data_IF_921434152476
#
_entry.id   IF_921434152476
#
_cell.length_a   1.000
_cell.length_b   1.000
_cell.length_c   1.000
_cell.angle_alpha   90.00
_cell.angle_beta   90.00
_cell.angle_gamma   90.00
#
_symmetry.space_group_name_H-M   'P 1'
#
loop_
_entity.id
_entity.type
_entity.pdbx_description
1 polymer ?
#
# COMPACT_ATOMS: atom_id res chain seq x y z
N UNK A 1 11.05 -16.97 -1.68
CA UNK A 1 11.52 -17.95 -0.82
C UNK A 1 10.72 -18.64 0.58
N UNK A 2 9.86 -17.78 0.94
CA UNK A 2 9.88 -17.81 2.43
C UNK A 2 7.88 -17.01 2.74
N UNK A 3 7.58 -17.56 1.32
CA UNK A 3 6.23 -16.85 1.04
C UNK A 3 6.39 -15.15 0.52
N UNK A 4 5.32 -15.05 -0.60
CA UNK A 4 5.02 -13.55 -1.13
C UNK A 4 4.42 -12.56 -0.03
N UNK A 5 3.87 -13.08 0.89
CA UNK A 5 2.55 -11.90 1.82
C UNK A 5 2.78 -12.80 2.87
N UNK A 6 1.82 -12.42 4.10
CA UNK A 6 1.57 -12.31 5.42
C UNK A 6 1.75 -13.50 5.41
N UNK A 7 0.05 -14.14 5.27
CA UNK A 7 -0.17 -15.08 5.07
C UNK A 7 0.37 -16.68 4.69
N UNK A 8 1.28 -16.43 3.38
CA UNK A 8 2.39 -17.22 3.41
C UNK A 8 3.15 -18.02 4.27
N UNK A 9 3.95 -16.52 4.96
CA UNK A 9 4.47 -16.71 5.82
C UNK A 9 4.06 -17.28 7.02
N UNK A 10 3.32 -16.60 7.60
CA UNK A 10 2.32 -17.55 8.51
C UNK A 10 2.68 -19.15 8.38
N UNK A 11 1.98 -19.48 7.40
CA UNK A 11 2.10 -21.12 6.70
C UNK A 11 2.73 -21.50 7.00
N UNK A 12 4.41 -20.87 6.48
CA UNK A 12 5.74 -21.39 6.58
C UNK A 12 6.32 -21.56 7.52
N UNK A 13 5.92 -20.52 8.40
CA UNK A 13 6.26 -20.98 9.67
C UNK A 13 5.55 -22.37 10.84
N UNK A 14 4.47 -22.49 10.16
CA UNK A 14 3.62 -23.56 11.04
C UNK A 14 4.76 -25.10 10.62
N UNK A 15 5.35 -24.91 9.65
CA UNK A 15 6.47 -26.14 9.24
C UNK A 15 7.86 -26.23 10.58
N UNK A 16 7.56 -27.46 10.83
CA UNK A 16 9.01 -28.42 11.55
C UNK A 16 10.00 -27.13 11.56
N UNK A 17 10.37 -26.75 13.05
CA UNK A 17 11.03 -25.65 12.77
C UNK A 17 11.42 -23.95 12.54
N UNK A 18 10.18 -23.64 11.21
CA UNK A 18 9.97 -22.72 10.78
C UNK A 18 9.73 -21.14 11.26
N UNK A 19 9.46 -20.97 12.80
CA UNK A 19 9.31 -19.63 13.10
C UNK A 19 11.06 -19.84 13.39
N UNK A 20 11.71 -20.34 13.83
CA UNK A 20 13.04 -20.45 13.81
C UNK A 20 14.15 -19.96 12.75
N UNK A 21 13.45 -20.85 12.07
CA UNK A 21 14.36 -20.45 10.21
C UNK A 21 13.42 -19.17 9.72
N UNK A 22 12.27 -19.19 9.59
CA UNK A 22 12.02 -17.52 9.52
C UNK A 22 12.51 -16.03 10.01
N UNK A 23 12.89 -16.25 11.63
CA UNK A 23 13.44 -15.38 12.40
C UNK A 23 15.29 -15.27 11.58
N UNK A 24 16.11 -16.70 11.34
CA UNK A 24 16.93 -16.33 10.35
C UNK A 24 16.67 -16.06 9.65
N UNK A 25 16.29 -15.85 8.82
CA UNK A 25 15.92 -14.99 7.26
C UNK A 25 15.90 -13.77 7.58
N UNK A 26 15.17 -13.45 8.46
CA UNK A 26 14.96 -12.26 8.34
C UNK A 26 16.43 -11.54 9.17
N UNK A 27 17.21 -11.94 10.25
CA UNK A 27 18.28 -11.42 11.35
C UNK A 27 19.15 -11.72 10.41
N UNK A 28 19.56 -12.79 9.98
CA UNK A 28 20.99 -12.96 9.44
C UNK A 28 20.89 -13.19 7.68
N UNK A 29 19.91 -13.12 7.56
CA UNK A 29 20.26 -13.51 5.44
C UNK A 29 19.83 -12.18 5.08
N UNK A 30 18.86 -10.96 5.70
CA UNK A 30 18.95 -9.95 5.23
C UNK A 30 19.29 -8.69 5.97
N UNK A 31 19.03 -9.02 7.06
CA UNK A 31 19.29 -7.58 7.74
C UNK A 31 20.69 -7.60 8.13
N UNK A 32 21.55 -8.78 8.54
CA UNK A 32 22.96 -8.46 8.75
C UNK A 32 23.53 -8.00 7.60
N UNK A 33 23.57 -8.78 6.35
CA UNK A 33 24.15 -8.14 5.33
C UNK A 33 23.79 -6.41 4.82
N UNK A 34 22.69 -6.56 5.11
CA UNK A 34 22.27 -4.91 5.18
C UNK A 34 22.95 -4.15 5.97
N UNK A 35 23.16 -4.24 7.34
CA UNK A 35 23.82 -3.89 8.31
C UNK A 35 25.45 -3.83 7.96
N UNK A 36 25.48 -4.62 7.54
CA UNK A 36 27.24 -4.81 7.07
C UNK A 36 27.78 -3.59 5.54
N UNK A 37 26.73 -3.77 4.78
CA UNK A 37 26.54 -2.73 3.82
C UNK A 37 26.45 -1.61 3.86
N UNK A 38 25.70 -0.82 5.08
CA UNK A 38 25.75 0.64 5.71
C UNK A 38 26.85 0.50 6.70
N UNK A 39 27.33 -0.45 7.33
CA UNK A 39 28.56 0.57 8.47
C UNK A 39 29.54 0.76 7.00
N UNK A 40 29.87 -0.31 6.32
CA UNK A 40 30.93 0.06 4.98
C UNK A 40 30.82 1.66 4.42
N UNK A 41 29.70 1.76 3.91
CA UNK A 41 29.22 3.03 3.49
C UNK A 41 29.63 4.15 4.39
N UNK A 42 29.06 3.67 5.47
CA UNK A 42 29.90 5.08 6.61
C UNK A 42 30.98 5.11 7.01
N UNK A 43 31.84 4.27 6.76
CA UNK A 43 33.21 3.64 7.25
C UNK A 43 33.37 3.07 8.82
N UNK A 44 32.13 2.66 9.36
CA UNK A 44 32.02 2.53 11.11
C UNK A 44 32.28 1.15 10.55
N UNK A 45 31.93 0.24 12.18
CA UNK A 45 31.81 -1.15 12.78
C UNK A 45 30.84 -1.13 13.37
N UNK A 46 30.01 -2.21 12.87
CA UNK A 46 28.63 -2.41 14.11
C UNK A 46 28.36 -2.55 15.41
N UNK A 47 29.66 -2.32 16.05
CA UNK A 47 29.84 -2.11 17.47
C UNK A 47 29.33 -0.80 17.98
N UNK A 48 29.74 -0.19 16.58
CA UNK A 48 29.43 1.58 17.24
C UNK A 48 27.91 1.77 16.91
N UNK A 49 27.13 1.13 16.51
CA UNK A 49 25.04 0.89 16.56
C UNK A 49 24.81 0.58 17.78
N UNK A 50 24.35 2.02 18.52
CA UNK A 50 23.84 1.86 20.08
C UNK A 50 22.57 1.36 20.16
N UNK A 51 21.55 2.09 19.04
CA UNK A 51 20.47 1.88 18.96
C UNK A 51 19.79 1.56 17.59
N UNK A 52 18.53 0.93 17.63
CA UNK A 52 18.13 0.06 16.02
C UNK A 52 16.59 0.03 16.38
N UNK A 53 15.85 1.28 15.44
CA UNK A 53 14.34 1.27 15.50
C UNK A 53 14.08 0.28 14.45
N UNK A 54 13.09 -0.01 14.24
CA UNK A 54 12.08 -1.21 13.68
C UNK A 54 10.62 -0.78 13.17
N UNK A 55 10.23 -0.77 12.33
CA UNK A 55 8.78 -0.57 11.90
C UNK A 55 8.39 -1.46 10.86
N UNK A 56 7.34 -2.24 11.16
CA UNK A 56 7.13 -3.49 10.08
C UNK A 56 5.26 -4.15 11.20
N UNK A 57 4.93 -4.92 9.88
CA UNK A 57 4.21 -5.26 10.35
C UNK A 57 3.95 -6.64 11.22
N UNK A 58 2.90 -6.49 11.56
CA UNK A 58 2.31 -7.39 13.10
C UNK A 58 2.80 -8.90 12.74
N UNK A 59 2.87 -9.15 11.93
CA UNK A 59 3.57 -10.75 11.42
C UNK A 59 4.74 -10.75 11.40
N UNK A 60 5.28 -9.57 11.13
CA UNK A 60 6.83 -9.58 10.75
C UNK A 60 7.68 -9.40 11.82
N UNK A 61 6.76 -8.44 12.90
CA UNK A 61 7.23 -8.29 14.33
C UNK A 61 7.56 -9.34 15.31
N UNK A 62 6.13 -10.62 14.39
CA UNK A 62 6.59 -11.56 15.42
C UNK A 62 7.64 -12.25 15.10
N UNK A 63 7.65 -12.51 13.80
CA UNK A 63 8.74 -13.47 13.17
C UNK A 63 10.38 -13.24 13.61
N UNK A 64 10.41 -11.54 13.57
CA UNK A 64 11.64 -11.08 13.62
C UNK A 64 12.16 -11.33 15.32
N UNK A 65 10.99 -11.95 16.55
CA UNK A 65 10.60 -11.91 17.55
C UNK A 65 11.39 -13.93 17.59
N UNK A 66 10.92 -14.25 16.73
CA UNK A 66 10.87 -15.68 16.90
C UNK A 66 9.59 -15.96 17.99
N UNK A 67 8.18 -15.62 17.72
CA UNK A 67 7.47 -15.72 18.39
C UNK A 67 6.02 -16.46 17.48
N UNK A 68 5.46 -17.01 17.47
CA UNK A 68 4.69 -17.49 16.68
C UNK A 68 3.62 -16.78 16.16
N UNK A 69 3.07 -16.47 15.04
CA UNK A 69 2.22 -15.49 14.70
C UNK A 69 1.33 -16.05 13.78
N UNK A 70 0.57 -17.35 14.49
CA UNK A 70 -0.17 -17.86 13.69
C UNK A 70 -1.84 -17.49 14.37
N UNK A 71 -1.87 -17.01 15.78
CA UNK A 71 -2.96 -16.24 16.36
C UNK A 71 -3.10 -14.84 15.25
N UNK A 72 -2.21 -14.37 14.43
CA UNK A 72 -2.45 -13.28 13.83
C UNK A 72 -3.44 -13.47 12.32
N UNK A 73 -3.48 -14.45 12.19
CA UNK A 73 -4.52 -15.17 11.01
C UNK A 73 -5.46 -16.21 11.78
N UNK A 74 -5.62 -16.46 12.95
CA UNK A 74 -6.82 -17.30 13.65
C UNK A 74 -7.59 -16.34 14.00
N UNK A 75 -9.40 -16.70 14.14
CA UNK A 75 -10.00 -16.36 15.11
C UNK A 75 -9.65 -16.34 16.42
N UNK A 76 -9.71 -15.41 17.55
CA UNK A 76 -10.67 -14.03 16.77
C UNK A 76 -8.77 -13.19 16.41
N UNK A 77 -8.24 -13.22 16.00
CA UNK A 77 -7.56 -12.65 15.28
C UNK A 77 -6.49 -11.75 16.22
N UNK A 78 -6.01 -11.67 17.46
CA UNK A 78 -5.57 -11.40 18.69
C UNK A 78 -3.79 -11.53 18.55
N UNK A 79 -3.05 -10.72 18.19
CA UNK A 79 -1.80 -10.67 17.89
C UNK A 79 -1.64 -11.81 19.39
N UNK A 80 0.02 -12.13 19.41
CA UNK A 80 0.32 -12.58 21.35
C UNK A 80 0.72 -11.19 21.56
N UNK A 81 1.58 -10.13 20.90
CA UNK A 81 1.54 -8.87 22.15
C UNK A 81 1.22 -7.56 21.15
N UNK A 82 1.30 -6.66 21.51
CA UNK A 82 1.14 -5.51 21.05
C UNK A 82 2.51 -5.30 20.63
N UNK A 83 2.95 -4.47 22.02
CA UNK A 83 4.40 -4.12 22.41
C UNK A 83 5.33 -4.57 22.83
N UNK A 84 6.20 -4.28 22.51
CA UNK A 84 7.73 -4.94 22.94
C UNK A 84 8.94 -4.06 23.53
N UNK A 85 9.02 -3.78 24.99
CA UNK A 85 10.05 -3.08 25.45
C UNK A 85 11.35 -3.79 26.10
N UNK A 86 12.69 -3.05 26.08
CA UNK A 86 13.35 -3.82 26.62
C UNK A 86 14.35 -4.54 26.03
N UNK A 87 14.54 -4.43 25.03
CA UNK A 87 14.95 -5.52 24.03
C UNK A 87 16.82 -4.70 23.62
N UNK A 88 18.15 -5.96 23.84
CA UNK A 88 19.06 -5.05 23.15
C UNK A 88 19.12 -6.19 21.96
N UNK A 89 20.30 -5.50 21.46
CA UNK A 89 20.94 -6.30 20.36
C UNK A 89 21.11 -7.96 20.22
N UNK A 90 21.68 -8.88 21.44
CA UNK A 90 22.45 -9.35 22.03
C UNK A 90 21.07 -9.92 22.17
N UNK A 91 20.07 -9.99 22.06
CA UNK A 91 18.82 -10.90 22.85
C UNK A 91 18.34 -11.57 21.28
N UNK A 92 18.33 -10.84 20.12
CA UNK A 92 18.17 -11.34 19.10
C UNK A 92 19.39 -11.92 17.88
N UNK A 93 20.25 -11.80 18.32
CA UNK A 93 21.57 -12.13 18.03
C UNK A 93 21.67 -10.98 16.81
N UNK A 94 21.63 -9.26 16.43
CA UNK A 94 21.14 -8.47 15.64
C UNK A 94 23.03 -8.21 15.41
N UNK A 95 23.30 -7.46 14.47
CA UNK A 95 24.75 -7.01 14.10
C UNK A 95 24.16 -5.71 14.19
N UNK A 96 25.10 -5.51 15.68
CA UNK A 96 25.17 -4.40 16.48
C UNK A 96 25.70 -4.51 17.29
N UNK A 97 26.36 -3.01 18.41
CA UNK A 97 26.79 -3.35 19.53
C UNK A 97 25.94 -4.29 20.27
N UNK A 98 26.67 -5.17 21.12
CA UNK A 98 25.46 -6.10 21.84
C UNK A 98 24.31 -5.90 23.06
N UNK A 99 24.86 -4.80 23.55
CA UNK A 99 23.96 -4.08 24.38
C UNK A 99 23.01 -2.65 23.73
N UNK A 100 23.32 -2.71 22.17
CA UNK A 100 22.40 -1.78 21.79
C UNK A 100 20.98 -1.65 21.59
N UNK A 101 19.91 -0.89 22.10
CA UNK A 101 18.68 -0.86 22.58
C UNK A 101 18.01 -1.25 21.27
N UNK A 102 16.69 -1.98 20.94
CA UNK A 102 15.88 -2.58 19.88
C UNK A 102 14.49 -2.04 20.13
N UNK A 103 14.50 -1.37 19.41
CA UNK A 103 12.97 -0.35 19.64
C UNK A 103 12.56 -1.19 18.31
N UNK A 104 11.16 -1.60 18.83
CA UNK A 104 10.07 -2.52 17.96
C UNK A 104 9.06 -0.98 18.13
N UNK A 105 8.29 -0.46 17.11
CA UNK A 105 7.23 0.07 16.71
C UNK A 105 5.65 -0.78 17.40
N UNK A 106 4.95 -0.25 18.11
CA UNK A 106 3.54 -1.29 18.71
C UNK A 106 3.11 -1.41 17.52
N UNK A 107 2.57 -2.97 17.37
CA UNK A 107 1.30 -3.11 17.12
C UNK A 107 -0.19 -2.25 17.39
N UNK A 108 -1.65 -2.46 16.66
CA UNK A 108 -2.85 -2.18 17.15
C UNK A 108 -3.27 -3.16 16.87
N UNK A 109 -3.71 -3.87 15.87
CA UNK A 109 -4.28 -5.26 15.52
C UNK A 109 -3.38 -6.04 15.05
N UNK A 110 -4.07 -7.12 14.15
CA UNK A 110 -3.24 -8.49 13.17
C UNK A 110 -2.76 -7.98 12.12
N UNK A 111 -3.69 -6.84 11.49
CA UNK A 111 -3.41 -6.69 10.23
C UNK A 111 -2.94 -5.24 10.23
N UNK A 112 -2.73 -4.19 11.52
CA UNK A 112 -2.60 -2.93 11.79
C UNK A 112 -1.29 -3.01 12.54
N UNK A 113 -0.10 -2.79 11.97
CA UNK A 113 1.40 -3.22 12.61
C UNK A 113 1.99 -1.66 12.87
N UNK A 114 3.23 -2.36 13.29
CA UNK A 114 4.07 -1.11 14.08
C UNK A 114 5.01 0.11 12.73
N UNK A 115 4.77 -0.54 11.79
CA UNK A 115 4.53 0.19 10.18
C UNK A 115 3.97 1.43 10.32
N UNK A 116 2.35 1.29 10.36
CA UNK A 116 0.95 2.10 10.56
C UNK A 116 1.29 2.73 12.02
N UNK A 117 1.41 2.70 12.88
CA UNK A 117 1.76 3.58 14.29
C UNK A 117 2.92 4.40 13.83
N UNK A 118 4.31 3.98 13.32
CA UNK A 118 5.38 4.71 12.76
C UNK A 118 4.85 5.82 11.91
N UNK A 119 4.03 5.37 10.74
CA UNK A 119 3.40 6.20 10.07
C UNK A 119 2.56 7.14 10.59
N UNK A 120 1.60 6.82 11.06
CA UNK A 120 0.29 8.08 12.17
C UNK A 120 1.73 9.00 13.08
N UNK A 121 2.33 8.67 13.80
CA UNK A 121 3.58 9.29 14.12
C UNK A 121 3.81 10.53 13.43
N UNK A 122 4.55 10.26 11.91
CA UNK A 122 4.90 11.02 11.08
C UNK A 122 3.93 11.99 10.12
N UNK A 123 2.66 11.53 10.15
CA UNK A 123 1.61 12.60 9.67
C UNK A 123 1.07 13.56 10.46
N UNK A 124 1.04 13.77 11.80
CA UNK A 124 0.81 14.38 12.93
C UNK A 124 -0.29 14.59 12.95
N UNK A 125 -1.63 13.25 12.39
CA UNK A 125 -2.81 13.27 12.94
C UNK A 125 -3.18 13.52 14.25
N UNK A 126 -2.19 12.72 15.02
CA UNK A 126 -2.25 12.98 16.41
C UNK A 126 -2.02 14.65 17.22
N UNK A 127 -1.95 14.84 16.61
CA UNK A 127 -1.68 16.58 17.11
C UNK A 127 -2.22 17.89 16.56
N UNK A 128 -3.07 17.17 15.63
CA UNK A 128 -4.13 18.08 14.85
C UNK A 128 -5.80 18.38 15.37
N UNK A 129 -6.55 19.51 15.60
CA UNK A 129 -7.81 19.23 15.61
C UNK A 129 -8.13 18.90 14.40
N UNK A 130 -8.37 19.23 13.46
CA UNK A 130 -9.02 18.47 11.87
C UNK A 130 -8.66 17.33 11.82
N UNK A 131 -9.95 16.66 11.32
CA UNK A 131 -10.32 15.33 10.85
C UNK A 131 -9.07 15.45 9.42
N UNK A 132 -8.20 14.27 9.57
CA UNK A 132 -7.45 13.76 9.11
C UNK A 132 -7.36 12.11 8.58
N UNK A 133 -7.46 11.77 7.21
CA UNK A 133 -7.20 10.22 6.49
C UNK A 133 -6.00 10.04 6.25
N UNK A 134 -4.92 8.88 7.07
CA UNK A 134 -3.94 8.77 6.36
C UNK A 134 -3.95 7.02 6.04
N UNK A 135 -3.14 6.83 5.09
CA UNK A 135 -3.55 5.51 4.08
C UNK A 135 -2.28 5.52 3.63
N UNK A 136 -1.87 4.09 3.80
CA UNK A 136 -0.64 3.28 3.42
C UNK A 136 -0.97 2.42 2.10
N UNK A 137 -0.07 2.79 1.07
CA UNK A 137 -0.58 2.01 0.14
C UNK A 137 0.40 1.04 -0.26
N UNK A 138 0.37 -0.11 0.21
CA UNK A 138 1.55 -1.48 0.00
C UNK A 138 0.31 -2.39 -0.61
N UNK A 139 0.90 -4.02 -0.11
CA UNK A 139 0.17 -4.96 -1.04
C UNK A 139 -1.18 -4.86 -0.05
N UNK A 140 -1.21 -4.34 1.21
CA UNK A 140 -2.77 -4.24 2.01
C UNK A 140 -2.70 -2.52 1.97
N UNK A 141 -3.87 -2.07 2.14
CA UNK A 141 -4.34 -0.85 2.41
C UNK A 141 -4.99 -0.92 3.74
N UNK A 142 -4.29 -0.31 4.81
CA UNK A 142 -4.15 0.31 5.65
C UNK A 142 -4.23 1.78 6.25
N UNK A 143 -5.20 2.13 6.72
CA UNK A 143 -5.54 3.26 6.91
C UNK A 143 -6.09 3.84 8.36
N UNK A 144 -5.73 5.15 8.55
CA UNK A 144 -6.19 5.73 10.17
C UNK A 144 -6.65 6.84 9.74
N UNK A 145 -8.00 7.04 10.24
CA UNK A 145 -8.94 8.30 10.35
C UNK A 145 -8.59 8.55 12.00
N UNK A 146 -9.12 10.20 11.95
CA UNK A 146 -9.48 10.67 13.75
C UNK A 146 -8.50 11.97 13.46
N UNK A 147 -8.17 12.48 14.45
CA UNK A 147 -7.53 13.81 14.78
C UNK A 147 -7.01 13.64 16.37
N UNK A 148 -6.61 14.41 16.69
CA UNK A 148 -5.45 14.91 18.46
C UNK A 148 -6.85 14.01 19.80
N UNK A 149 -8.14 13.93 19.51
CA UNK A 149 -8.85 13.29 20.30
C UNK A 149 -9.41 11.77 20.47
N UNK A 150 -9.31 11.75 19.24
CA UNK A 150 -9.21 9.67 18.57
C UNK A 150 -8.52 9.89 17.24
N UNK A 151 -8.47 7.97 17.31
CA UNK A 151 -7.71 7.83 16.33
C UNK A 151 -8.51 6.32 16.08
N UNK A 152 -8.90 5.58 14.81
CA UNK A 152 -9.14 4.63 14.63
C UNK A 152 -8.28 3.88 13.21
N UNK A 153 -8.37 3.00 13.25
CA UNK A 153 -7.33 2.38 12.53
C UNK A 153 -8.27 1.08 11.92
N UNK A 154 -8.27 0.89 10.76
CA UNK A 154 -8.23 -0.55 10.00
C UNK A 154 -7.32 -0.84 8.64
N UNK A 155 -7.63 -1.90 8.06
CA UNK A 155 -7.04 -3.12 7.15
C UNK A 155 -7.81 -3.69 6.18
N UNK A 156 -7.55 -3.01 5.11
CA UNK A 156 -8.37 -4.06 3.40
C UNK A 156 -7.52 -4.71 3.11
N UNK A 157 -8.01 -5.65 2.08
CA UNK A 157 -7.03 -6.53 1.54
C UNK A 157 -6.59 -6.08 -0.09
N UNK A 158 -6.26 -5.11 -0.23
CA UNK A 158 -5.71 -4.69 -1.76
C UNK A 158 -5.18 -5.05 -2.63
N UNK A 159 -4.75 -6.03 -2.56
CA UNK A 159 -3.73 -7.07 -2.88
C UNK A 159 -2.29 -6.12 -3.91
N UNK A 160 -1.32 -7.14 -4.50
CA UNK A 160 -0.16 -6.04 -5.16
C UNK A 160 -0.45 -5.55 -6.33
N UNK A 161 -1.71 -5.42 -6.96
CA UNK A 161 -2.03 -4.91 -8.21
C UNK A 161 -1.87 -3.59 -8.03
N UNK A 162 -1.41 -2.69 -7.38
CA UNK A 162 -0.97 -1.28 -7.29
C UNK A 162 0.16 -1.14 -7.18
N UNK A 163 1.30 -2.69 -6.78
CA UNK A 163 2.48 -2.73 -7.20
C UNK A 163 3.22 -3.09 -8.20
N UNK A 164 1.97 -3.02 -9.89
CA UNK A 164 2.20 -3.92 -10.46
C UNK A 164 2.27 -5.49 -10.20
N UNK A 165 2.02 -5.76 -9.54
CA UNK A 165 1.91 -7.48 -9.10
C UNK A 165 0.36 -7.85 -9.64
N UNK A 166 -0.49 -9.47 -9.98
CA UNK A 166 -1.05 -9.54 -10.91
C UNK A 166 -1.14 -8.77 -11.44
N UNK A 167 -0.82 -7.94 -12.35
CA UNK A 167 -0.97 -7.41 -13.56
C UNK A 167 0.14 -7.99 -14.99
N UNK A 168 -0.94 -8.14 -15.90
CA UNK A 168 0.34 -9.02 -16.89
C UNK A 168 0.97 -8.16 -17.47
N UNK A 169 1.43 -7.05 -17.35
CA UNK A 169 2.58 -5.99 -17.95
C UNK A 169 3.07 -4.86 -16.90
N UNK A 170 2.83 -5.34 -15.60
CA UNK A 170 2.98 -5.01 -14.55
C UNK A 170 4.70 -4.84 -14.00
N UNK A 171 5.53 -4.03 -13.27
CA UNK A 171 6.35 -4.09 -13.01
C UNK A 171 6.38 -3.06 -11.70
N UNK A 172 7.68 -2.74 -11.36
CA UNK A 172 7.80 -1.59 -10.67
C UNK A 172 8.60 -0.09 -11.21
N UNK A 173 8.31 0.78 -10.51
CA UNK A 173 8.83 2.20 -11.30
C UNK A 173 9.90 2.34 -11.44
N UNK A 174 11.12 1.75 -12.39
CA UNK A 174 12.08 1.44 -12.84
C UNK A 174 12.44 2.17 -14.01
N UNK A 175 13.91 1.70 -14.72
CA UNK A 175 13.29 2.12 -16.14
C UNK A 175 12.90 1.35 -17.20
N UNK A 176 12.03 2.31 -17.71
CA UNK A 176 11.34 1.19 -19.36
C UNK A 176 9.94 1.44 -18.50
N UNK A 177 9.69 2.18 -17.36
CA UNK A 177 8.05 1.71 -16.70
C UNK A 177 7.41 2.75 -17.56
N UNK A 178 5.87 2.62 -17.93
CA UNK A 178 4.95 3.31 -18.03
C UNK A 178 4.29 4.30 -16.78
N UNK A 179 4.55 5.46 -16.37
CA UNK A 179 4.29 6.06 -15.22
C UNK A 179 2.86 7.12 -15.25
N UNK A 180 2.67 7.31 -16.25
CA UNK A 180 1.64 8.06 -16.75
C UNK A 180 1.13 7.92 -18.32
N UNK A 181 0.06 8.40 -18.87
CA UNK A 181 -0.64 7.71 -19.87
C UNK A 181 -2.00 8.83 -19.79
N UNK A 182 -2.06 9.14 -21.18
CA UNK A 182 -3.05 10.07 -21.44
C UNK A 182 -3.61 9.54 -23.13
N UNK A 183 -4.96 9.40 -23.24
CA UNK A 183 -5.47 8.78 -24.11
C UNK A 183 -6.57 9.58 -25.11
N UNK A 184 -6.12 9.58 -26.16
CA UNK A 184 -6.83 10.40 -27.13
C UNK A 184 -8.43 10.00 -27.05
N UNK A 185 -9.38 10.81 -27.00
CA UNK A 185 -10.57 10.76 -26.90
C UNK A 185 -11.24 9.89 -28.38
N UNK A 186 -10.51 10.26 -29.58
CA UNK A 186 -11.28 10.52 -31.13
C UNK A 186 -10.68 9.46 -31.76
N UNK A 187 -9.33 9.31 -31.81
CA UNK A 187 -8.15 8.28 -31.95
C UNK A 187 -7.86 7.11 -31.48
N UNK A 188 -8.22 7.25 -30.17
CA UNK A 188 -7.49 6.14 -29.17
C UNK A 188 -6.35 5.79 -28.50
N UNK A 189 -5.21 6.78 -29.38
CA UNK A 189 -4.00 6.51 -29.45
C UNK A 189 -3.75 6.93 -28.21
N UNK A 190 -2.71 6.32 -27.68
CA UNK A 190 -2.02 6.33 -26.21
C UNK A 190 -0.78 7.87 -26.56
N UNK A 191 -0.17 8.47 -25.36
CA UNK A 191 0.79 9.17 -24.64
C UNK A 191 1.09 8.80 -23.58
N UNK A 192 2.37 8.05 -24.17
CA UNK A 192 3.02 7.46 -22.72
C UNK A 192 3.65 8.06 -21.73
N UNK A 193 4.27 8.71 -20.61
CA UNK A 193 5.23 9.13 -19.89
C UNK A 193 6.37 7.47 -19.38
N UNK A 194 7.79 7.54 -19.39
CA UNK A 194 7.85 6.88 -19.33
C UNK A 194 9.61 7.02 -18.21
N UNK A 195 9.32 6.17 -17.07
CA UNK A 195 10.70 6.38 -16.73
C UNK A 195 11.52 6.22 -17.21
N UNK A 196 13.12 7.21 -16.70
CA UNK A 196 13.97 6.83 -17.28
C UNK A 196 14.69 7.90 -18.44
N UNK A 197 15.66 7.61 -19.22
CA UNK A 197 16.24 8.70 -20.15
C UNK A 197 15.15 9.04 -21.02
N UNK A 198 15.53 10.28 -21.30
CA UNK A 198 14.98 10.76 -23.30
C UNK A 198 14.78 9.67 -23.95
N UNK A 199 13.98 9.34 -25.07
CA UNK A 199 13.49 8.51 -25.64
C UNK A 199 13.78 6.94 -25.66
N UNK A 200 13.56 6.36 -23.99
CA UNK A 200 13.06 5.28 -23.14
C UNK A 200 12.41 4.60 -23.99
N UNK A 201 11.87 3.26 -24.22
CA UNK A 201 11.20 2.40 -24.62
C UNK A 201 10.42 1.65 -23.18
N UNK A 202 9.04 1.30 -23.89
CA UNK A 202 8.33 0.93 -22.36
C UNK A 202 8.62 -0.38 -22.62
N UNK A 203 8.32 -1.28 -21.41
CA UNK A 203 9.19 -2.31 -20.69
C UNK A 203 8.06 -3.05 -20.00
N UNK A 204 7.02 -2.30 -19.42
CA UNK A 204 5.82 -2.19 -18.41
C UNK A 204 5.51 -1.23 -18.49
N UNK A 205 4.46 -1.09 -17.05
CA UNK A 205 3.32 -0.39 -16.33
C UNK A 205 3.47 -0.45 -14.89
N UNK A 206 4.07 0.67 -14.24
CA UNK A 206 4.06 1.35 -12.89
C UNK A 206 2.77 1.41 -12.43
N UNK A 207 2.95 1.16 -10.75
CA UNK A 207 1.17 1.09 -10.60
C UNK A 207 0.60 2.60 -10.35
N UNK A 208 1.32 3.62 -10.76
CA UNK A 208 0.86 5.11 -11.09
C UNK A 208 0.19 5.17 -12.48
N UNK A 209 0.98 4.32 -13.52
CA UNK A 209 0.62 4.41 -15.01
C UNK A 209 -0.58 2.85 -15.10
N UNK A 210 -0.73 1.96 -14.08
CA UNK A 210 -1.95 1.36 -14.04
C UNK A 210 -3.54 2.23 -13.69
N UNK A 211 -3.35 2.88 -12.98
CA UNK A 211 -4.20 4.15 -12.38
C UNK A 211 -4.56 5.10 -13.48
N UNK A 212 -3.32 5.51 -14.04
CA UNK A 212 -3.75 6.20 -15.28
C UNK A 212 -4.32 5.56 -16.59
N UNK A 213 -3.51 4.63 -16.97
CA UNK A 213 -4.54 3.84 -18.36
C UNK A 213 -6.39 3.22 -17.85
N UNK A 214 -6.45 3.03 -16.43
CA UNK A 214 -7.65 2.50 -15.79
C UNK A 214 -8.44 4.10 -16.45
N UNK A 215 -8.24 5.13 -15.73
CA UNK A 215 -8.80 6.18 -15.61
C UNK A 215 -9.66 6.54 -17.13
N UNK A 216 -8.03 6.72 -18.37
CA UNK A 216 -8.32 6.97 -18.93
C UNK A 216 -8.81 6.57 -19.97
N UNK A 217 -8.90 5.43 -19.77
CA UNK A 217 -9.70 3.86 -20.92
C UNK A 217 -11.11 4.98 -20.25
N UNK A 218 -11.96 4.33 -18.73
CA UNK A 218 -13.07 5.11 -18.61
C UNK A 218 -13.36 6.06 -19.26
N UNK A 219 -12.50 7.55 -18.63
CA UNK A 219 -13.11 8.94 -19.36
C UNK A 219 -12.93 9.26 -20.83
N UNK A 220 -12.16 8.07 -21.48
CA UNK A 220 -12.82 8.46 -22.59
C UNK A 220 -14.13 7.51 -23.11
N UNK A 221 -14.58 6.80 -22.38
CA UNK A 221 -15.50 5.42 -22.29
C UNK A 221 -15.40 4.14 -23.61
N UNK A 222 -13.95 4.02 -23.23
CA UNK A 222 -13.56 2.89 -24.36
C UNK A 222 -14.28 1.51 -23.30
N UNK A 223 -14.25 1.66 -22.03
CA UNK A 223 -14.10 0.75 -20.63
C UNK A 223 -15.08 1.12 -20.38
N UNK A 224 -16.52 0.48 -20.19
CA UNK A 224 -17.97 0.79 -19.14
C UNK A 224 -16.87 0.88 -17.60
N UNK A 225 -18.32 0.92 -16.62
CA UNK A 225 -18.19 0.96 -15.63
C UNK A 225 -18.00 -0.24 -14.21
N UNK A 226 -18.12 -1.06 -15.45
CA UNK A 226 -17.17 -2.91 -15.05
C UNK A 226 -16.08 -3.07 -15.23
N UNK A 227 -15.14 -1.62 -16.02
CA UNK A 227 -13.97 -2.47 -16.91
C UNK A 227 -13.98 -3.05 -18.05
N UNK A 228 -15.58 -3.61 -18.55
CA UNK A 228 -15.48 -4.05 -19.84
C UNK A 228 -15.35 -3.50 -21.27
N UNK A 229 -14.10 -3.53 -22.05
CA UNK A 229 -14.35 -2.88 -23.42
C UNK A 229 -15.49 -2.49 -24.12
N UNK A 230 -16.15 -1.30 -24.82
CA UNK A 230 -17.42 -1.15 -24.94
C UNK A 230 -17.18 -0.74 -26.32
N UNK A 231 -15.69 0.18 -27.00
CA UNK A 231 -15.22 0.47 -28.05
C UNK A 231 -14.49 -0.39 -28.49
N UNK A 232 -14.59 0.02 -30.23
CA UNK A 232 -13.31 -0.88 -30.96
C UNK A 232 -12.51 0.13 -31.59
N UNK A 233 -10.80 -0.75 -32.12
CA UNK A 233 -10.27 0.72 -32.59
C UNK A 233 -8.96 0.00 -32.52
N UNK A 234 -8.16 0.34 -33.38
CA UNK A 234 -6.37 0.32 -33.34
C UNK A 234 -5.96 -0.70 -32.41
N UNK A 235 -6.26 0.00 -31.52
CA UNK A 235 -5.60 -0.17 -29.91
C UNK A 235 -6.48 -0.71 -28.81
N UNK A 236 -8.16 -1.81 -29.32
CA UNK A 236 -8.25 -2.48 -28.77
C UNK A 236 -8.29 -3.95 -29.41
N UNK A 237 -8.05 -4.87 -28.87
CA UNK A 237 -7.92 -6.28 -29.33
C UNK A 237 -8.85 -7.13 -28.61
N UNK A 238 -8.88 -8.58 -29.25
CA UNK A 238 -9.67 -9.43 -28.14
C UNK A 238 -9.04 -10.99 -28.60
N UNK A 239 -8.85 -11.66 -27.96
CA UNK A 239 -8.18 -12.99 -27.32
C UNK A 239 -9.49 -14.14 -28.29
N UNK A 240 -9.00 -15.03 -28.45
CA UNK A 240 -10.22 -16.14 -28.90
C UNK A 240 -11.49 -16.17 -27.78
N UNK A 241 -11.03 -16.10 -26.65
CA UNK A 241 -12.01 -16.52 -26.14
C UNK A 241 -13.17 -14.70 -26.05
N UNK A 242 -12.84 -13.95 -27.07
CA UNK A 242 -13.22 -12.72 -26.55
C UNK A 242 -13.17 -11.69 -25.63
N UNK A 243 -11.69 -12.07 -24.79
CA UNK A 243 -11.36 -11.20 -23.62
C UNK A 243 -10.63 -10.01 -24.23
N UNK A 244 -11.23 -8.64 -24.17
CA UNK A 244 -10.67 -8.22 -24.39
C UNK A 244 -9.23 -7.20 -23.53
N UNK A 245 -8.46 -6.56 -25.00
CA UNK A 245 -7.11 -5.42 -24.43
C UNK A 245 -7.41 -4.61 -24.77
N UNK A 246 -6.56 -3.45 -23.44
CA UNK A 246 -5.94 -2.46 -24.69
C UNK A 246 -4.49 -2.34 -24.76
N UNK A 247 -3.83 -1.88 -26.09
CA UNK A 247 -2.14 -2.12 -26.48
C UNK A 247 -1.99 -0.70 -26.37
N UNK A 248 -0.99 -0.36 -24.91
CA UNK A 248 -0.21 0.71 -25.21
C UNK A 248 0.74 1.04 -25.96
N UNK A 249 1.81 -0.21 -26.04
CA UNK A 249 2.47 -0.42 -26.92
C UNK A 249 2.92 -1.55 -27.77
N UNK A 250 3.30 -1.35 -29.17
CA UNK A 250 3.03 -2.98 -30.21
C UNK A 250 4.59 -3.50 -29.81
N UNK A 251 4.66 -4.61 -30.19
CA UNK A 251 5.56 -5.30 -30.62
C UNK A 251 7.15 -3.87 -30.75
N UNK A 252 6.80 -3.08 -31.48
CA UNK A 252 7.95 -2.20 -32.53
C UNK A 252 8.25 -1.05 -31.79
N UNK A 253 7.10 -0.70 -31.08
CA UNK A 253 7.47 0.49 -29.64
C UNK A 253 7.85 0.03 -28.51
N UNK A 254 7.84 -1.34 -28.35
CA UNK A 254 8.44 -1.62 -26.69
C UNK A 254 9.68 -1.68 -26.90
N UNK A 255 10.50 -2.17 -25.71
CA UNK A 255 12.25 -2.62 -25.63
C UNK A 255 12.23 -4.14 -25.64
N UNK A 256 10.91 -4.58 -25.35
CA UNK A 256 11.11 -5.76 -25.01
C UNK A 256 10.74 -6.97 -26.58
N UNK A 257 10.42 -6.04 -27.71
CA UNK A 257 9.51 -6.86 -28.64
C UNK A 257 8.32 -7.91 -28.50
N UNK A 258 7.84 -7.09 -27.30
CA UNK A 258 6.27 -8.10 -26.56
C UNK A 258 5.60 -6.77 -26.50
N UNK A 259 4.13 -6.90 -27.10
CA UNK A 259 3.38 -6.18 -26.91
C UNK A 259 2.75 -5.80 -25.45
N UNK A 260 2.88 -4.24 -25.07
CA UNK A 260 2.75 -3.87 -23.87
C UNK A 260 1.23 -3.59 -23.90
N UNK A 261 0.36 -4.27 -23.04
CA UNK A 261 -1.36 -4.19 -22.98
C UNK A 261 -1.97 -4.33 -21.80
N UNK A 262 -3.09 -3.53 -21.65
CA UNK A 262 -3.89 -4.38 -20.09
C UNK A 262 -5.10 -4.60 -20.53
N UNK A 263 -5.30 -5.88 -19.87
CA UNK A 263 -6.71 -7.55 -20.23
C UNK A 263 -7.73 -6.51 -18.91
N UNK A 264 -8.75 -6.74 -19.42
CA UNK A 264 -10.01 -6.84 -18.67
C UNK A 264 -9.79 -8.00 -17.45
N UNK A 265 -9.13 -8.90 -17.35
CA UNK A 265 -8.62 -9.33 -16.05
C UNK A 265 -7.90 -9.06 -15.20
N UNK A 266 -6.60 -7.91 -16.08
CA UNK A 266 -5.66 -6.49 -15.22
C UNK A 266 -6.58 -5.49 -13.89
N UNK A 267 -7.60 -5.16 -15.08
CA UNK A 267 -8.42 -4.33 -14.87
C UNK A 267 -9.38 -4.77 -14.05
N UNK A 268 -10.05 -5.80 -13.69
CA UNK A 268 -11.46 -6.30 -12.71
C UNK A 268 -10.50 -6.64 -11.45
N UNK A 269 -8.78 -7.06 -11.44
CA UNK A 269 -8.10 -7.26 -10.12
C UNK A 269 -7.59 -5.80 -9.77
N UNK A 270 -7.40 -4.66 -10.73
CA UNK A 270 -7.37 -3.38 -10.09
C UNK A 270 -8.40 -2.95 -9.06
N UNK A 271 -9.64 -3.18 -9.82
CA UNK A 271 -11.38 -2.41 -9.23
C UNK A 271 -11.50 -3.50 -8.18
N UNK A 272 -10.98 -4.05 -7.68
CA UNK A 272 -10.85 -5.21 -6.88
C UNK A 272 -10.68 -4.22 -5.85
N UNK A 273 -8.80 -4.16 -6.24
CA UNK A 273 -8.07 -3.48 -5.59
C UNK A 273 -8.69 -2.06 -4.50
N UNK A 274 -9.02 -0.91 -5.80
CA UNK A 274 -9.70 0.26 -5.81
C UNK A 274 -10.88 0.35 -4.54
N UNK A 275 -11.61 -0.70 -4.74
CA UNK A 275 -12.92 -1.27 -3.92
C UNK A 275 -12.10 -1.61 -2.28
N UNK A 276 -11.26 -2.23 -2.20
CA UNK A 276 -11.00 -2.32 -0.92
C UNK A 276 -10.50 -1.26 -0.10
N UNK A 277 -9.91 -0.67 -0.90
CA UNK A 277 -9.83 1.14 -0.27
C UNK A 277 -10.61 1.52 -0.01
N UNK A 278 -11.56 1.82 -1.04
CA UNK A 278 -12.63 2.96 -0.90
C UNK A 278 -13.90 2.36 0.06
N UNK A 279 -14.25 1.00 -0.30
CA UNK A 279 -15.51 0.35 0.52
C UNK A 279 -14.63 0.68 2.21
N UNK A 280 -13.43 0.45 2.57
CA UNK A 280 -12.72 0.10 3.84
C UNK A 280 -12.94 2.46 4.57
N UNK A 281 -12.51 3.10 3.63
CA UNK A 281 -12.72 4.34 4.11
C UNK A 281 -14.16 4.60 4.12
N UNK A 282 -15.01 4.44 3.62
CA UNK A 282 -16.34 4.60 3.44
C UNK A 282 -17.14 3.96 5.29
N UNK A 283 -17.00 2.89 4.64
CA UNK A 283 -17.33 1.81 6.06
C UNK A 283 -16.79 2.69 7.35
N UNK A 284 -15.61 3.34 7.59
CA UNK A 284 -14.51 3.43 8.60
C UNK A 284 -15.59 5.15 8.94
N UNK A 285 -15.58 5.85 8.13
CA UNK A 285 -16.14 7.43 8.37
C UNK A 285 -17.77 6.71 8.50
N UNK A 286 -18.84 6.45 7.38
CA UNK A 286 -20.07 5.74 8.41
C UNK A 286 -20.24 4.99 9.18
N UNK A 287 -19.59 4.80 9.82
CA UNK A 287 -19.08 3.73 11.73
C UNK A 287 -19.45 4.99 12.96
N UNK A 288 -19.03 5.98 12.15
CA UNK A 288 -18.92 7.27 12.77
C UNK A 288 -20.10 7.95 12.73
N UNK A 289 -20.99 7.61 11.93
CA UNK A 289 -21.95 8.77 11.24
C UNK A 289 -20.94 9.89 11.00
N UNK A 290 -20.43 9.50 10.10
CA UNK A 290 -19.43 10.69 9.78
C UNK A 290 -19.53 10.64 8.15
N UNK A 291 -19.35 11.44 6.90
CA UNK A 291 -19.24 11.01 5.69
C UNK A 291 -17.36 11.94 5.10
N UNK A 292 -17.44 11.62 3.98
CA UNK A 292 -15.90 12.80 3.48
C UNK A 292 -16.16 14.11 3.48
N UNK A 293 -16.80 14.71 3.57
CA UNK A 293 -16.75 16.31 3.80
C UNK A 293 -16.12 16.63 4.85
N UNK A 294 -15.86 15.97 6.63
CA UNK A 294 -15.38 16.14 6.88
C UNK A 294 -14.06 15.98 7.47
N UNK A 295 -13.75 15.61 5.72
CA UNK A 295 -11.42 15.46 5.99
C UNK A 295 -11.40 16.54 5.41
N UNK A 296 -9.91 17.28 6.33
CA UNK A 296 -9.39 18.20 5.91
C UNK A 296 -7.88 18.03 5.54
N UNK A 297 -7.63 17.16 5.76
CA UNK A 297 -5.98 16.47 5.50
C UNK A 297 -6.53 14.61 4.90
N UNK A 298 -5.56 14.29 3.48
CA UNK A 298 -6.01 13.17 3.10
C UNK A 298 -4.23 12.79 3.58
N UNK A 299 -3.39 12.05 3.55
CA UNK A 299 -1.99 11.78 3.63
C UNK A 299 -2.06 10.51 3.24
N UNK A 300 -1.34 10.28 2.08
CA UNK A 300 -1.22 9.13 1.00
C UNK A 300 0.48 8.40 1.45
N UNK A 301 0.77 7.82 1.61
CA UNK A 301 1.90 7.23 2.46
C UNK A 301 2.21 5.87 1.47
N UNK A 302 3.54 4.98 1.46
CA UNK A 302 3.77 3.68 0.89
C UNK A 302 4.34 4.23 -1.12
N UNK A 303 5.12 2.86 -1.60
CA UNK A 303 5.66 3.32 -2.46
C UNK A 303 5.05 3.69 -3.69
N UNK A 304 3.69 3.91 -4.03
CA UNK A 304 3.50 3.88 -5.47
C UNK A 304 3.22 5.71 -5.43
N UNK A 305 2.96 6.37 -4.05
CA UNK A 305 2.37 7.56 -3.82
C UNK A 305 2.87 9.09 -4.64
N UNK A 306 4.12 8.50 -4.77
CA UNK A 306 5.09 9.70 -5.75
C UNK A 306 4.55 10.30 -7.17
N UNK A 307 3.76 9.36 -7.39
CA UNK A 307 3.60 9.48 -9.15
C UNK A 307 2.28 9.52 -9.49
N UNK A 308 1.48 8.66 -8.60
CA UNK A 308 -0.31 8.96 -8.22
C UNK A 308 -0.65 10.26 -8.96
N UNK A 309 -1.71 10.52 -10.09
CA UNK A 309 -2.70 11.29 -10.96
C UNK A 309 -3.84 11.15 -9.51
N UNK A 310 -3.88 12.21 -8.77
CA UNK A 310 -5.20 12.28 -7.66
C UNK A 310 -6.20 12.29 -8.30
N UNK A 311 -6.45 13.25 -9.84
CA UNK A 311 -7.66 13.49 -10.36
C UNK A 311 -8.25 12.08 -10.72
N UNK A 312 -6.99 11.60 -11.29
CA UNK A 312 -7.25 10.12 -12.06
C UNK A 312 -7.48 9.00 -10.77
N UNK A 313 -6.98 8.93 -9.88
CA UNK A 313 -7.30 8.27 -8.77
C UNK A 313 -8.82 8.72 -8.29
N UNK A 314 -9.14 9.46 -8.13
CA UNK A 314 -10.53 10.35 -7.44
C UNK A 314 -11.60 9.59 -8.57
N UNK A 315 -11.10 10.11 -10.46
CA UNK A 315 -11.96 9.68 -11.07
C UNK A 315 -12.47 8.28 -11.50
N UNK A 316 -11.28 7.14 -10.92
CA UNK A 316 -11.92 5.58 -10.74
C UNK A 316 -12.49 5.77 -9.51
N UNK A 317 -12.71 5.89 -8.47
CA UNK A 317 -13.32 5.67 -7.45
C UNK A 317 -12.21 4.70 -6.19
N UNK A 318 -11.12 5.28 -6.36
CA UNK A 318 -10.10 4.66 -5.28
C UNK A 318 -10.10 5.42 -4.14
N UNK A 319 -10.40 6.58 -4.38
CA UNK A 319 -10.02 8.19 -3.08
C UNK A 319 -11.04 8.99 -3.00
N UNK A 320 -11.25 9.18 -1.79
CA UNK A 320 -12.78 10.00 -1.80
C UNK A 320 -12.51 10.99 -2.99
N UNK A 321 -13.79 11.67 -3.23
CA UNK A 321 -14.22 13.20 -3.72
C UNK A 321 -14.02 14.42 -3.45
N UNK A 322 -13.02 14.57 -3.03
CA UNK A 322 -13.06 15.65 -2.01
C UNK A 322 -11.72 16.72 -2.89
N UNK A 323 -11.80 17.56 -2.35
CA UNK A 323 -10.53 19.12 -2.75
C UNK A 323 -9.71 18.29 -3.11
N UNK A 324 -9.12 18.34 -4.26
CA UNK A 324 -7.07 17.73 -4.14
C UNK A 324 -5.91 18.05 -3.51
N UNK A 325 -6.70 19.91 -3.23
CA UNK A 325 -5.37 19.61 -2.04
C UNK A 325 -5.05 19.75 -0.93
N UNK A 326 -6.25 19.15 -0.68
CA UNK A 326 -6.38 18.11 0.92
C UNK A 326 -5.27 16.97 0.50
N UNK A 327 -4.68 16.50 -0.28
CA UNK A 327 -4.15 15.31 -0.78
C UNK A 327 -2.28 15.81 -1.08
N UNK A 328 -2.04 14.64 0.46
CA UNK A 328 -0.40 15.26 0.56
C UNK A 328 0.37 13.50 0.60
N UNK A 329 1.23 14.08 -0.61
CA UNK A 329 2.21 12.17 -0.11
C UNK A 329 3.44 12.51 0.37
N UNK A 330 3.03 11.36 1.77
CA UNK A 330 4.24 11.27 2.91
C UNK A 330 5.49 10.61 2.78
N UNK A 331 5.38 9.88 1.70
CA UNK A 331 6.44 8.74 1.48
C UNK A 331 6.87 7.73 2.34
N UNK A 332 7.40 7.52 2.57
CA UNK A 332 7.73 6.00 3.25
C UNK A 332 7.82 6.77 5.00
N UNK A 333 6.55 6.69 5.01
CA UNK A 333 6.46 7.24 6.81
C UNK A 333 7.03 6.19 7.68
N UNK A 334 6.81 4.68 7.74
CA UNK A 334 7.01 3.88 8.26
C UNK A 334 8.77 3.71 8.68
N UNK A 335 9.16 4.21 7.75
CA UNK A 335 10.39 4.61 7.57
C UNK A 335 10.90 5.62 8.40
N UNK A 336 10.33 6.58 8.53
CA UNK A 336 10.36 8.16 8.25
C UNK A 336 9.91 8.42 10.16
N UNK A 337 9.15 7.42 10.43
CA UNK A 337 8.72 7.05 11.64
C UNK A 337 9.94 6.39 12.52
N UNK A 338 10.29 5.03 12.27
CA UNK A 338 11.43 4.54 12.57
C UNK A 338 12.88 5.33 12.98
N UNK A 339 12.85 6.30 11.91
CA UNK A 339 14.18 7.05 11.86
C UNK A 339 13.77 7.78 13.07
N UNK A 340 12.71 8.98 13.55
CA UNK A 340 12.20 9.43 14.77
C UNK A 340 12.14 8.46 15.29
N UNK A 341 11.92 7.60 16.43
CA UNK A 341 12.22 7.15 16.78
C UNK A 341 13.56 6.71 17.77
N UNK A 342 14.41 6.11 16.48
CA UNK A 342 16.03 5.78 16.49
C UNK A 342 16.42 7.34 17.37
N UNK A 343 15.77 8.02 16.88
CA UNK A 343 16.59 10.15 16.72
C UNK A 343 16.30 10.29 18.14
N UNK A 344 14.56 9.84 19.10
CA UNK A 344 14.30 10.89 20.05
C UNK A 344 13.39 9.80 20.93
N UNK A 345 13.76 9.76 22.43
CA UNK A 345 12.76 9.07 23.22
C UNK A 345 11.38 9.73 23.36
N UNK A 346 10.96 10.67 23.27
CA UNK A 346 9.78 11.47 22.92
C UNK A 346 8.88 10.74 21.69
N UNK A 347 9.88 10.69 20.76
CA UNK A 347 9.09 9.94 19.43
C UNK A 347 8.77 8.36 19.95
N UNK A 348 9.49 8.07 20.80
CA UNK A 348 9.23 6.28 21.34
C UNK A 348 8.37 6.40 21.92
N UNK A 349 8.07 7.61 23.15
CA UNK A 349 7.08 7.71 24.34
C UNK A 349 5.58 8.25 23.08
N UNK A 350 5.36 8.70 22.48
CA UNK A 350 4.44 9.53 21.99
C UNK A 350 4.24 7.88 20.34
N UNK A 351 4.46 7.19 19.51
CA UNK A 351 4.28 6.10 19.27
C UNK A 351 3.84 4.87 20.21
N UNK A 352 4.23 5.06 21.55
CA UNK A 352 3.58 3.78 22.49
C UNK A 352 2.27 4.68 22.60
N UNK A 353 1.88 5.92 22.84
CA UNK A 353 0.89 6.61 23.24
C UNK A 353 -0.42 6.80 21.71
N UNK A 354 -0.06 7.05 20.94
CA UNK A 354 -0.82 6.25 19.85
C UNK A 354 -1.00 5.09 19.71
N UNK A 355 -0.71 4.13 19.65
CA UNK A 355 -0.72 2.51 19.78
C UNK A 355 -1.90 2.81 20.87
N UNK A 356 -2.00 2.76 22.18
CA UNK A 356 -2.70 3.09 23.56
C UNK A 356 -4.10 3.36 23.16
N UNK A 357 -4.29 4.84 22.26
CA UNK A 357 -5.26 5.68 22.32
C UNK A 357 -6.21 5.17 20.55
N UNK A 358 -5.23 4.25 20.14
CA UNK A 358 -6.09 3.98 18.60
C UNK A 358 -6.95 2.72 18.68
N UNK A 359 -7.86 2.73 17.91
CA UNK A 359 -9.12 1.62 18.12
C UNK A 359 -9.31 0.84 16.74
N UNK A 360 -8.51 -0.29 16.55
CA UNK A 360 -8.53 -0.90 15.78
C UNK A 360 -10.09 -1.36 15.48
N UNK A 361 -10.80 -1.38 13.86
CA UNK A 361 -11.78 -1.62 13.49
C UNK A 361 -11.44 -3.00 12.45
N UNK A 362 -12.38 -4.16 12.71
CA UNK A 362 -12.18 -5.15 12.20
C UNK A 362 -13.16 -5.24 10.79
N UNK A 363 -12.85 -4.76 9.78
CA UNK A 363 -13.78 -4.98 8.39
C UNK A 363 -14.61 -6.15 8.23
N UNK A 364 -13.88 -7.01 8.29
CA UNK A 364 -14.90 -8.57 8.11
C UNK A 364 -15.62 -8.72 9.00
N UNK A 365 -16.05 -8.08 10.30
CA UNK A 365 -17.15 -8.06 11.27
C UNK A 365 -18.47 -7.10 10.70
N UNK A 366 -17.68 -6.02 10.10
CA UNK A 366 -19.10 -5.01 9.97
C UNK A 366 -20.10 -5.48 8.93
N UNK A 367 -21.28 -5.93 9.06
CA UNK A 367 -22.39 -6.41 8.28
C UNK A 367 -22.20 -5.26 6.78
N UNK A 368 -22.05 -4.15 6.97
CA UNK A 368 -22.48 -3.50 5.85
C UNK A 368 -21.05 -3.54 4.75
N UNK A 369 -19.85 -4.04 5.34
CA UNK A 369 -18.57 -4.09 4.05
C UNK A 369 -18.62 -4.43 3.09
N UNK A 370 -19.36 -5.72 2.95
CA UNK A 370 -19.32 -6.50 1.78
C UNK A 370 -20.42 -5.69 1.11
N UNK A 371 -21.47 -5.22 1.32
CA UNK A 371 -22.31 -4.53 0.36
C UNK A 371 -21.56 -3.25 -0.45
N UNK A 372 -21.22 -2.52 0.45
CA UNK A 372 -20.13 -1.48 0.14
C UNK A 372 -18.91 -1.31 -0.56
N UNK A 373 -17.89 -3.15 -0.48
CA UNK A 373 -17.35 -3.89 -1.03
C UNK A 373 -17.74 -3.40 -2.63
N UNK A 374 -18.85 -4.18 -2.97
CA UNK A 374 -19.62 -4.68 -3.97
C UNK A 374 -20.34 -3.96 -5.09
N UNK A 375 -20.18 -2.31 -4.26
CA UNK A 375 -21.13 -1.06 -4.95
C UNK A 375 -19.79 -0.57 -5.23
N UNK A 376 -18.68 -0.83 -4.43
CA UNK A 376 -17.41 -0.13 -4.77
C UNK A 376 -16.56 -0.46 -6.09
N UNK A 377 -17.13 -1.78 -6.86
CA UNK A 377 -16.49 -2.44 -7.71
C UNK A 377 -16.99 -2.39 -9.01
N UNK A 378 -17.74 -1.07 -9.42
CA UNK A 378 -17.86 -0.23 -10.44
C UNK A 378 -16.56 1.26 -10.44
N UNK A 379 -16.67 1.40 -11.51
CA UNK A 379 -15.98 2.98 -11.82
C UNK A 379 -16.80 4.32 -11.58
N UNK A 380 -16.78 5.21 -11.02
CA UNK A 380 -15.94 5.41 -9.81
C UNK A 380 -16.65 4.23 -8.75
N UNK A 381 -18.23 4.39 -8.89
CA UNK A 381 -18.59 3.58 -7.57
C UNK A 381 -20.65 3.47 -8.49
N UNK A 382 -21.82 2.60 -7.46
CA UNK A 382 -22.55 2.20 -8.24
C UNK A 382 -23.31 3.85 -7.61
N UNK A 383 -23.40 4.26 -6.64
CA UNK A 383 -23.66 5.68 -5.83
C UNK A 383 -22.60 6.46 -6.63
N UNK A 384 -23.52 6.94 -7.91
CA UNK A 384 -22.52 8.29 -8.50
C UNK A 384 -22.67 9.95 -7.80
N UNK A 385 -23.54 9.55 -6.60
CA UNK A 385 -23.19 11.57 -5.39
C UNK A 385 -22.15 11.15 -4.98
N UNK A 386 -21.53 10.07 -4.71
CA UNK A 386 -19.83 10.37 -4.13
C UNK A 386 -19.15 10.89 -4.55
N UNK A 387 -18.93 10.78 -6.37
CA UNK A 387 -18.27 11.41 -6.83
C UNK A 387 -18.75 12.04 -8.24
N UNK A 388 -19.52 13.33 -7.66
CA UNK A 388 -19.81 14.34 -8.67
C UNK A 388 -18.62 14.89 -9.77
N UNK A 389 -17.76 14.89 -9.00
CA UNK A 389 -16.58 15.56 -9.71
C UNK A 389 -15.97 14.53 -11.37
N UNK A 390 -16.41 12.75 -10.96
CA UNK A 390 -16.30 11.95 -12.01
C UNK A 390 -17.05 11.89 -13.08
N UNK A 391 -17.05 12.60 -14.10
CA UNK A 391 -17.71 12.55 -15.39
C UNK A 391 -17.02 11.73 -16.16
N UNK A 392 -17.51 11.19 -17.36
CA UNK A 392 -17.17 10.41 -18.90
C UNK A 392 -17.20 11.18 -19.77
N UNK A 393 -16.35 11.77 -20.46
CA UNK A 393 -16.34 12.89 -21.53
C UNK A 393 -17.28 11.97 -22.65
#
# INVERSE_FOLDING_TARGET
>A
RYGADVINRIIEQGKPGGVKRLQDAILKETLRPMVGLMCKTAGITADRIFRVAIASNTTMNHLLLGVDANPVRMEPYIPTFFQWRGLVAKDLSFAANPDAEVLISPNIGSYVGGDITAGALTSLIWDKDEFSLFIDLGTNGELVFGNRDFMMSCACSAGPAFEGGDISCGMRATDGAVEAVVIDKDTMEPTLSIVGDAGQKPVGICGSGIIDVIAELYRTSIISAKGQFVREGKRVAHDEHGMGRYILATKDESETGREISITEVDIDSFIRAKAAIFSAINIMLSSLDMDVTVLEHVYVAGGIGSGINMENAVRIGMFPDVDRSLFEYIGNSSLAGAYAMARSDNAVDKVDELASNMTYMELSTNPRYMDEFVAACFLPHTNRELFPSSVQE
#
